data_IF_431261929814
#
_entry.id   IF_431261929814
#
_cell.length_a   1.000
_cell.length_b   1.000
_cell.length_c   1.000
_cell.angle_alpha   90.00
_cell.angle_beta   90.00
_cell.angle_gamma   90.00
#
_symmetry.space_group_name_H-M   'P 1'
#
loop_
_entity.id
_entity.type
_entity.pdbx_description
1 polymer ?
#
# COMPACT_ATOMS: atom_id res chain seq x y z
N UNK A 1 -10.67 -18.22 4.73
CA UNK A 1 -10.68 -19.38 6.25
C UNK A 1 -11.67 -19.88 6.26
N UNK A 2 -11.43 -21.36 6.65
CA UNK A 2 -12.87 -22.50 6.83
C UNK A 2 -12.93 -23.49 5.64
N UNK A 3 -12.56 -23.24 4.49
CA UNK A 3 -13.26 -23.96 3.44
C UNK A 3 -12.21 -25.41 3.14
N UNK A 4 -12.38 -25.81 2.64
CA UNK A 4 -11.94 -27.30 2.28
C UNK A 4 -10.30 -26.66 1.41
N UNK A 5 -9.25 -27.42 2.13
CA UNK A 5 -7.83 -26.75 1.58
C UNK A 5 -7.23 -25.54 1.81
N UNK A 6 -7.89 -25.04 2.85
CA UNK A 6 -7.19 -23.98 4.01
C UNK A 6 -5.98 -24.70 4.78
N UNK A 7 -5.12 -24.28 4.76
CA UNK A 7 -4.09 -24.82 5.31
C UNK A 7 -4.03 -23.35 6.67
N UNK A 8 -3.71 -22.99 8.04
CA UNK A 8 -2.97 -22.30 8.66
C UNK A 8 -1.53 -22.37 8.58
N UNK A 9 -1.23 -21.10 8.33
CA UNK A 9 0.49 -20.56 8.55
C UNK A 9 0.42 -19.31 9.11
N UNK A 10 1.53 -19.93 9.54
CA UNK A 10 2.02 -19.21 10.99
C UNK A 10 2.30 -18.11 10.05
N UNK A 11 1.79 -16.93 10.43
CA UNK A 11 2.65 -15.19 10.28
C UNK A 11 3.21 -14.26 11.01
N UNK A 12 4.32 -13.77 10.88
CA UNK A 12 5.14 -13.10 11.68
C UNK A 12 4.13 -11.75 12.40
N UNK A 13 4.62 -11.33 13.44
CA UNK A 13 3.64 -10.53 13.93
C UNK A 13 3.80 -9.25 13.15
N UNK A 14 3.19 -8.09 12.87
CA UNK A 14 3.23 -6.53 12.22
C UNK A 14 4.69 -5.86 12.99
N UNK A 15 4.91 -6.02 14.15
CA UNK A 15 6.28 -5.34 14.62
C UNK A 15 7.61 -6.52 14.25
N UNK A 16 7.22 -7.79 14.13
CA UNK A 16 8.58 -8.60 14.07
C UNK A 16 8.51 -8.64 12.52
N UNK A 17 7.57 -7.96 11.54
CA UNK A 17 7.69 -7.97 10.01
C UNK A 17 8.15 -6.44 9.74
N UNK A 18 8.01 -5.40 10.17
CA UNK A 18 8.83 -4.04 10.43
C UNK A 18 10.24 -4.28 10.46
N UNK A 19 10.44 -4.95 12.15
CA UNK A 19 11.73 -4.76 12.38
C UNK A 19 12.50 -5.25 11.20
N UNK A 20 12.01 -6.33 10.41
CA UNK A 20 12.91 -7.35 9.74
C UNK A 20 12.91 -6.67 8.46
N UNK A 21 11.80 -5.71 7.94
CA UNK A 21 12.45 -4.78 6.67
C UNK A 21 13.13 -3.76 7.19
N UNK A 22 13.33 -3.11 8.14
CA UNK A 22 14.19 -1.88 8.77
C UNK A 22 15.34 -2.77 8.65
N UNK A 23 15.90 -3.81 9.52
CA UNK A 23 16.81 -4.49 9.82
C UNK A 23 18.11 -4.87 8.28
N UNK A 24 17.21 -4.81 7.46
CA UNK A 24 17.45 -5.14 5.69
C UNK A 24 18.04 -3.88 5.21
N UNK A 25 17.64 -2.91 6.10
CA UNK A 25 18.15 -1.24 5.29
C UNK A 25 16.78 -0.46 4.57
N UNK A 26 15.55 -1.75 4.45
CA UNK A 26 14.42 -1.24 4.00
C UNK A 26 13.75 -0.38 4.40
N UNK A 27 12.52 0.17 4.00
CA UNK A 27 11.02 0.87 4.32
C UNK A 27 9.65 -0.07 4.89
N UNK A 28 9.42 0.22 5.91
CA UNK A 28 8.23 -0.62 5.90
C UNK A 28 6.61 0.21 5.76
N UNK A 29 6.02 -0.82 4.84
CA UNK A 29 4.67 -0.02 4.25
C UNK A 29 3.36 -0.63 4.53
N UNK A 30 2.34 -0.04 5.10
CA UNK A 30 1.24 -1.10 5.45
C UNK A 30 0.69 -1.10 3.85
N UNK A 31 0.32 -2.13 3.21
CA UNK A 31 -0.17 -1.98 1.86
C UNK A 31 -1.59 -2.26 1.98
N UNK A 32 -2.81 -1.21 1.11
CA UNK A 32 -3.88 -1.75 1.06
C UNK A 32 -4.58 -1.67 2.16
N UNK A 33 -4.59 -0.53 3.16
CA UNK A 33 -5.05 -0.93 4.35
C UNK A 33 -6.86 -0.84 4.63
N UNK A 34 -7.41 -0.60 3.33
CA UNK A 34 -8.71 -0.52 2.55
C UNK A 34 -9.34 -2.64 3.34
N UNK A 35 -8.19 -3.43 2.86
CA UNK A 35 -8.45 -4.73 3.40
C UNK A 35 -8.52 -5.02 4.62
N UNK A 36 -8.15 -4.14 5.42
CA UNK A 36 -8.73 -4.24 7.37
C UNK A 36 -9.79 -4.27 7.47
N UNK A 37 -10.78 -3.27 6.81
CA UNK A 37 -12.21 -3.64 6.92
C UNK A 37 -12.57 -2.68 8.19
N UNK A 38 -11.59 -1.95 8.79
CA UNK A 38 -12.02 -0.84 9.80
C UNK A 38 -12.59 0.30 9.82
N UNK A 39 -13.04 0.56 10.72
CA UNK A 39 -13.83 1.76 10.76
C UNK A 39 -12.91 2.54 10.91
N UNK A 40 -13.47 4.49 11.22
CA UNK A 40 -12.20 5.20 10.49
C UNK A 40 -11.75 5.57 12.36
N UNK A 41 -12.40 5.51 13.15
CA UNK A 41 -11.51 5.77 14.67
C UNK A 41 -10.10 4.45 15.10
N UNK A 42 -10.93 2.90 14.45
CA UNK A 42 -9.91 2.10 14.62
C UNK A 42 -8.55 1.68 13.68
N UNK A 43 -8.82 2.28 12.57
CA UNK A 43 -7.71 2.77 11.63
C UNK A 43 -6.45 3.89 11.95
N UNK A 44 -7.35 4.72 12.48
CA UNK A 44 -6.04 5.91 13.17
C UNK A 44 -5.70 5.43 14.36
N UNK A 45 -6.51 4.18 15.47
CA UNK A 45 -5.61 4.14 16.34
C UNK A 45 -4.76 2.92 15.86
N UNK A 46 -5.39 1.94 14.89
CA UNK A 46 -3.90 0.98 14.67
C UNK A 46 -3.45 1.74 14.00
N UNK A 47 -2.75 2.81 12.92
CA UNK A 47 -1.99 3.04 12.23
C UNK A 47 -1.10 4.22 13.45
N UNK A 48 -1.80 4.52 14.61
CA UNK A 48 -0.70 4.94 15.39
C UNK A 48 -0.09 3.90 16.14
N UNK A 49 -0.87 2.89 16.38
CA UNK A 49 0.24 1.40 17.11
C UNK A 49 1.33 1.04 16.07
N UNK A 50 1.20 0.97 14.80
CA UNK A 50 2.40 0.29 14.18
C UNK A 50 3.27 1.89 13.37
N UNK A 51 2.86 2.83 13.55
CA UNK A 51 3.49 4.19 13.73
C UNK A 51 4.62 3.96 14.94
N UNK A 52 4.32 3.58 15.87
CA UNK A 52 5.12 3.74 17.64
C UNK A 52 5.82 2.13 17.51
N UNK A 53 5.59 1.13 16.25
CA UNK A 53 6.42 0.33 16.00
C UNK A 53 7.60 0.42 15.13
N UNK A 54 7.65 1.74 14.43
CA UNK A 54 8.55 2.28 13.27
C UNK A 54 8.05 1.94 12.22
N UNK A 55 6.36 1.84 11.46
CA UNK A 55 5.98 1.88 10.06
C UNK A 55 6.66 3.44 9.69
N UNK A 56 7.07 3.57 8.32
CA UNK A 56 7.59 4.61 7.77
C UNK A 56 6.51 5.09 6.80
N UNK A 57 5.48 4.56 6.35
CA UNK A 57 4.48 4.60 5.48
C UNK A 57 3.14 3.62 5.14
N UNK A 58 2.53 4.28 4.17
CA UNK A 58 0.90 3.56 4.02
C UNK A 58 0.82 3.70 2.93
N UNK A 59 0.04 2.85 2.04
CA UNK A 59 -0.74 2.49 0.63
C UNK A 59 -1.76 3.46 0.71
N UNK A 60 -1.45 4.77 0.35
CA UNK A 60 -3.01 5.47 0.42
C UNK A 60 -3.58 5.71 -1.27
N UNK A 61 -2.82 5.75 -1.92
CA UNK A 61 -3.31 5.42 -3.89
C UNK A 61 -3.25 3.83 -3.76
N UNK A 62 -4.24 3.30 -4.03
CA UNK A 62 -4.62 2.17 -4.54
C UNK A 62 -5.86 2.08 -5.91
N UNK A 63 -5.99 1.80 -6.84
CA UNK A 63 -7.49 1.42 -7.67
C UNK A 63 -8.56 1.03 -7.07
N UNK A 64 -8.12 0.14 -6.19
CA UNK A 64 -8.99 -0.63 -4.89
C UNK A 64 -9.51 0.45 -3.87
N UNK A 65 -9.33 1.70 -3.26
CA UNK A 65 -9.41 3.17 -2.48
C UNK A 65 -10.47 3.90 -3.27
N UNK A 66 -11.83 4.03 -2.37
CA UNK A 66 -12.56 5.38 -2.78
C UNK A 66 -12.07 6.35 -2.84
N UNK A 67 -12.63 7.43 -3.31
CA UNK A 67 -11.74 8.78 -3.22
C UNK A 67 -12.25 9.65 -1.62
N UNK A 68 -13.04 8.90 -0.73
CA UNK A 68 -13.49 9.40 0.36
C UNK A 68 -12.15 8.80 1.29
N UNK A 69 -12.21 7.13 1.30
CA UNK A 69 -10.71 6.70 1.73
C UNK A 69 -9.97 7.61 1.71
N UNK A 70 -9.25 7.55 0.64
CA UNK A 70 -7.93 8.41 -0.18
C UNK A 70 -8.07 9.37 0.91
N UNK A 71 -8.77 10.41 0.72
CA UNK A 71 -8.52 11.60 1.46
C UNK A 71 -8.35 10.87 3.13
N UNK A 72 -9.34 9.93 3.62
CA UNK A 72 -8.94 9.67 4.84
C UNK A 72 -7.62 9.25 5.03
N UNK A 73 -7.09 8.41 4.18
CA UNK A 73 -5.69 7.85 4.56
C UNK A 73 -4.77 9.00 4.39
N UNK A 74 -4.69 10.30 3.57
CA UNK A 74 -4.21 11.41 3.59
C UNK A 74 -4.21 11.83 4.58
N UNK A 75 -5.18 12.25 5.17
CA UNK A 75 -5.19 12.95 6.65
C UNK A 75 -4.57 12.32 7.36
N UNK A 76 -4.79 11.08 7.87
CA UNK A 76 -3.66 10.17 8.75
C UNK A 76 -2.57 9.78 8.81
N UNK A 77 -2.10 9.92 7.31
CA UNK A 77 -0.81 10.06 6.95
C UNK A 77 0.10 11.23 7.51
N UNK A 78 -0.44 12.54 7.48
CA UNK A 78 -0.14 13.29 7.44
C UNK A 78 -0.60 14.11 8.61
N UNK A 79 -1.01 13.14 9.65
CA UNK A 79 -1.46 13.49 11.00
C UNK A 79 -0.39 12.80 11.95
N UNK A 80 0.26 11.14 11.19
CA UNK A 80 1.00 11.01 12.04
C UNK A 80 2.35 10.46 11.29
N UNK A 81 2.43 11.75 10.95
CA UNK A 81 3.52 11.14 9.50
C UNK A 81 4.23 10.25 9.41
N UNK A 82 3.62 10.06 8.79
CA UNK A 82 3.98 8.80 7.35
C UNK A 82 4.03 8.84 6.45
N UNK A 83 4.95 8.36 5.53
CA UNK A 83 4.85 8.39 4.21
C UNK A 83 3.73 7.91 3.52
N UNK A 84 3.36 8.39 2.03
CA UNK A 84 2.45 7.83 0.95
C UNK A 84 3.18 7.20 0.17
N UNK A 85 2.35 6.40 0.27
CA UNK A 85 2.62 5.19 -1.44
C UNK A 85 1.33 5.15 -2.20
N UNK A 86 1.78 4.18 -3.36
CA UNK A 86 0.60 3.99 -4.50
C UNK A 86 0.79 2.81 -5.00
N UNK A 87 -0.21 1.90 -5.13
CA UNK A 87 0.18 0.61 -6.10
C UNK A 87 -0.96 0.33 -6.94
N UNK A 88 -0.69 -0.12 -8.18
CA UNK A 88 -1.79 -0.92 -8.68
C UNK A 88 -2.70 -2.24 -8.18
N UNK A 89 -1.77 -2.93 -7.32
CA UNK A 89 -2.03 -4.08 -6.89
C UNK A 89 -2.38 -5.08 -8.28
N UNK A 90 -1.67 -5.27 -9.52
CA UNK A 90 -1.89 -5.82 -10.56
C UNK A 90 -1.57 -6.77 -10.56
N UNK A 91 -2.28 -8.13 -10.77
CA UNK A 91 -2.35 -9.29 -11.18
C UNK A 91 -3.12 -10.15 -11.81
N UNK A 92 -2.85 -9.41 -13.53
CA UNK A 92 -2.87 -10.18 -14.68
C UNK A 92 -4.52 -10.38 -14.86
N UNK A 93 -4.91 -11.33 -15.36
CA UNK A 93 -6.21 -11.88 -15.53
C UNK A 93 -7.24 -11.96 -14.39
N UNK A 94 -6.44 -12.30 -13.03
CA UNK A 94 -6.99 -12.44 -12.06
C UNK A 94 -7.72 -11.27 -11.20
N UNK A 95 -7.00 -10.53 -12.02
CA UNK A 95 -8.15 -8.40 -11.69
C UNK A 95 -7.91 -8.13 -13.06
N UNK A 96 -9.19 -8.63 -13.66
CA UNK A 96 -9.03 -7.94 -14.71
C UNK A 96 -9.65 -6.19 -15.00
N UNK A 97 -10.04 -5.91 -14.24
CA UNK A 97 -10.19 -4.11 -13.67
C UNK A 97 -8.96 -3.16 -13.96
N UNK A 98 -7.61 -4.13 -13.08
CA UNK A 98 -6.46 -3.37 -12.76
C UNK A 98 -5.78 -3.48 -13.63
N UNK A 99 -5.15 -2.08 -13.92
CA UNK A 99 -3.81 -2.28 -15.21
C UNK A 99 -2.53 -1.97 -14.46
N UNK A 100 -1.38 -2.55 -14.88
CA UNK A 100 -0.17 -2.27 -14.47
C UNK A 100 -0.49 -1.15 -14.38
N UNK A 101 0.73 -0.30 -13.14
CA UNK A 101 1.65 1.28 -13.32
C UNK A 101 -0.26 2.17 -12.74
N UNK A 102 -1.20 1.76 -12.62
CA UNK A 102 -2.53 2.44 -12.18
C UNK A 102 -2.91 1.96 -10.85
N UNK A 103 -2.24 3.26 -10.32
CA UNK A 103 -3.12 3.06 -8.89
C UNK A 103 -4.07 4.58 -9.19
N UNK A 104 -5.34 4.78 -8.03
CA UNK A 104 -6.36 6.01 -8.53
C UNK A 104 -6.25 7.06 -8.78
N UNK A 105 -5.25 7.45 -9.78
CA UNK A 105 -4.76 8.74 -10.37
C UNK A 105 -5.31 8.50 -11.55
N UNK A 106 -6.57 9.42 -11.67
CA UNK A 106 -7.59 9.54 -13.03
C UNK A 106 -6.38 10.67 -14.40
N UNK A 107 -5.18 11.27 -13.53
CA UNK A 107 -3.79 11.60 -14.04
C UNK A 107 -2.29 11.16 -13.46
N UNK A 108 -2.15 11.39 -14.01
CA UNK A 108 -0.39 10.54 -14.02
C UNK A 108 0.19 11.01 -12.58
N UNK A 109 0.60 9.97 -11.96
CA UNK A 109 1.68 10.38 -10.86
C UNK A 109 2.57 11.41 -11.29
N UNK A 110 2.53 12.46 -10.43
CA UNK A 110 3.72 13.56 -10.12
C UNK A 110 5.25 12.66 -10.34
N UNK A 111 5.76 13.61 -11.78
CA UNK A 111 6.94 12.68 -12.00
C UNK A 111 8.07 12.57 -10.94
N UNK A 112 8.05 13.22 -9.80
CA UNK A 112 8.41 13.06 -8.56
C UNK A 112 8.30 12.33 -7.73
N UNK A 113 7.27 11.25 -7.95
CA UNK A 113 6.90 10.56 -7.34
C UNK A 113 7.28 8.82 -7.60
N UNK A 114 7.61 8.94 -8.66
CA UNK A 114 8.25 7.94 -9.53
C UNK A 114 9.67 8.46 -9.59
N UNK A 115 10.64 7.29 -9.03
CA UNK A 115 12.42 7.10 -8.73
C UNK A 115 12.40 7.07 -10.67
N UNK A 116 12.92 7.84 -11.06
CA UNK A 116 13.68 8.14 -12.63
C UNK A 116 13.67 6.52 -13.14
N UNK A 117 14.17 5.45 -12.05
CA UNK A 117 14.73 4.14 -12.53
C UNK A 117 13.54 2.99 -12.82
N UNK A 118 12.44 4.12 -12.29
CA UNK A 118 10.85 3.00 -12.78
C UNK A 118 10.79 3.84 -14.38
N UNK A 119 10.85 5.03 -14.22
CA UNK A 119 9.90 5.67 -15.84
C UNK A 119 10.74 4.84 -16.91
N UNK A 120 12.07 4.93 -17.07
CA UNK A 120 12.67 4.57 -18.27
C UNK A 120 12.08 2.56 -18.10
N UNK A 121 11.76 1.94 -17.15
CA UNK A 121 11.32 0.38 -17.69
C UNK A 121 9.90 0.48 -17.93
N UNK A 122 9.03 1.30 -17.81
CA UNK A 122 8.00 1.67 -18.52
C UNK A 122 7.37 2.31 -19.41
N UNK A 123 8.83 3.34 -20.15
CA UNK A 123 8.73 3.24 -21.47
C UNK A 123 8.74 2.09 -22.32
N UNK A 124 9.71 1.10 -21.99
CA UNK A 124 10.24 -0.18 -22.37
C UNK A 124 9.27 -0.93 -22.86
N UNK A 125 7.92 -1.02 -22.53
CA UNK A 125 7.32 -2.13 -22.46
C UNK A 125 5.95 -1.26 -23.61
N UNK A 126 6.03 -0.08 -23.95
CA UNK A 126 5.10 0.90 -24.74
C UNK A 126 5.13 0.35 -26.57
N UNK A 127 6.72 0.45 -26.55
CA UNK A 127 7.18 0.20 -27.94
C UNK A 127 7.53 -1.04 -28.80
N UNK A 128 6.93 -2.18 -27.65
CA UNK A 128 7.13 -3.40 -28.65
C UNK A 128 5.79 -4.39 -28.99
#
# INVERSE_FOLDING_TARGET
>A
KGARAYSHHDSFSVEDAIEMIQSAGGMAFLAHPGSLKLEEEALERYLTKLKNAGLDGIEVYSSSHSFKFIELLRGLSTSLNLQQSGGSDFHGANKKQVSLGRAYLRKQLPKHWISEAIFQSIEIEIES
#
